data_IF_873528632681
#
_entry.id   IF_873528632681
#
_cell.length_a   1.000
_cell.length_b   1.000
_cell.length_c   1.000
_cell.angle_alpha   90.00
_cell.angle_beta   90.00
_cell.angle_gamma   90.00
#
_symmetry.space_group_name_H-M   'P 1'
#
loop_
_entity.id
_entity.type
_entity.pdbx_description
1 polymer ?
#
# COMPACT_ATOMS: atom_id res chain seq x y z
N UNK A 1 49.56 6.78 -14.58
CA UNK A 1 49.12 7.05 -13.08
C UNK A 1 47.90 7.87 -13.27
N UNK A 2 46.83 7.22 -14.27
CA UNK A 2 46.02 6.25 -13.64
C UNK A 2 44.64 7.39 -12.81
N UNK A 3 43.45 7.29 -13.59
CA UNK A 3 42.35 8.35 -13.12
C UNK A 3 41.25 7.32 -12.47
N UNK A 4 40.77 8.20 -11.30
CA UNK A 4 39.26 7.54 -11.18
C UNK A 4 38.80 8.76 -11.02
N UNK A 5 37.67 9.38 -11.86
CA UNK A 5 36.20 8.75 -12.04
C UNK A 5 35.25 8.30 -10.85
N UNK A 6 35.05 9.25 -10.37
CA UNK A 6 33.96 9.12 -9.26
C UNK A 6 32.72 9.26 -10.24
N UNK A 7 31.94 8.40 -10.84
CA UNK A 7 30.79 8.32 -11.51
C UNK A 7 30.58 8.44 -9.84
N UNK A 8 29.28 9.08 -10.04
CA UNK A 8 28.16 9.46 -9.22
C UNK A 8 26.86 8.28 -9.36
N UNK A 9 26.66 7.23 -8.79
CA UNK A 9 25.66 6.54 -8.35
C UNK A 9 24.57 6.93 -8.48
N UNK A 10 23.65 7.25 -9.58
CA UNK A 10 22.11 7.20 -9.72
C UNK A 10 21.24 6.26 -8.13
N UNK A 11 20.36 7.11 -7.83
CA UNK A 11 19.87 7.11 -6.73
C UNK A 11 18.49 5.75 -7.18
N UNK A 12 18.45 5.61 -8.54
CA UNK A 12 16.93 5.08 -8.81
C UNK A 12 17.40 3.25 -8.69
N UNK A 13 17.76 2.82 -7.47
CA UNK A 13 17.60 1.44 -7.34
C UNK A 13 16.35 0.99 -6.62
N UNK A 14 15.17 1.02 -8.02
CA UNK A 14 13.77 0.19 -7.26
C UNK A 14 13.70 -1.36 -7.57
N UNK A 15 13.78 -1.45 -6.15
CA UNK A 15 13.36 -3.01 -5.80
C UNK A 15 11.69 -3.33 -6.12
N UNK A 16 11.65 -3.69 -7.49
CA UNK A 16 10.46 -4.45 -8.01
C UNK A 16 10.09 -5.56 -7.54
N UNK A 17 8.88 -5.45 -6.77
CA UNK A 17 8.04 -6.90 -6.20
C UNK A 17 6.80 -7.02 -6.86
N UNK A 18 6.62 -7.75 -8.20
CA UNK A 18 5.65 -8.14 -8.93
C UNK A 18 5.31 -9.63 -8.63
N UNK A 19 3.73 -9.73 -7.90
CA UNK A 19 3.40 -11.44 -7.72
C UNK A 19 2.33 -11.36 -8.46
N UNK A 20 2.47 -12.66 -8.84
CA UNK A 20 1.38 -13.50 -10.09
C UNK A 20 0.62 -13.88 -8.95
N UNK A 21 -0.93 -14.12 -9.51
CA UNK A 21 -2.17 -14.74 -9.02
C UNK A 21 -2.27 -15.79 -10.27
N UNK A 22 -2.84 -16.96 -9.87
CA UNK A 22 -3.08 -17.85 -11.08
C UNK A 22 -4.69 -18.17 -10.67
N UNK A 23 -5.27 -18.76 -11.71
CA UNK A 23 -7.19 -19.27 -11.74
C UNK A 23 -6.74 -21.09 -11.82
N UNK A 24 -8.10 -21.27 -11.44
CA UNK A 24 -7.73 -22.90 -12.20
C UNK A 24 -9.04 -22.44 -13.12
N UNK A 25 -8.75 -23.21 -14.36
CA UNK A 25 -9.08 -23.76 -15.76
C UNK A 25 -9.10 -23.34 -16.42
N UNK A 26 -8.64 -23.22 -18.12
CA UNK A 26 -8.64 -22.54 -19.72
C UNK A 26 -8.09 -21.58 -19.52
N UNK A 27 -6.87 -21.33 -20.48
CA UNK A 27 -6.05 -20.38 -21.08
C UNK A 27 -5.33 -19.90 -19.88
N UNK A 28 -4.26 -19.27 -19.88
CA UNK A 28 -3.47 -18.70 -18.69
C UNK A 28 -3.41 -17.31 -18.45
N UNK A 29 -5.04 -16.71 -18.47
CA UNK A 29 -5.03 -15.37 -17.65
C UNK A 29 -4.86 -14.80 -16.60
N UNK A 30 -3.30 -14.68 -16.73
CA UNK A 30 -2.26 -13.74 -15.17
C UNK A 30 -2.99 -12.59 -15.15
N UNK A 31 -3.32 -12.42 -13.92
CA UNK A 31 -3.81 -10.76 -13.27
C UNK A 31 -2.34 -10.15 -13.19
N UNK A 32 -2.30 -9.33 -12.79
CA UNK A 32 -1.27 -8.23 -13.07
C UNK A 32 -1.63 -7.26 -11.55
N UNK A 33 -0.77 -7.25 -10.69
CA UNK A 33 -0.73 -6.07 -9.53
C UNK A 33 0.46 -5.60 -9.46
N UNK A 34 0.42 -4.09 -9.39
CA UNK A 34 1.51 -3.08 -9.10
C UNK A 34 1.03 -2.55 -7.95
N UNK A 35 2.57 -2.87 -7.74
CA UNK A 35 2.62 -2.28 -5.95
C UNK A 35 3.79 -1.06 -5.93
N UNK A 36 3.17 -0.04 -4.93
CA UNK A 36 3.89 1.62 -4.47
C UNK A 36 3.86 1.35 -3.16
N UNK A 37 5.33 1.40 -2.82
CA UNK A 37 5.38 2.13 -1.45
C UNK A 37 6.26 3.14 -1.19
N UNK A 38 6.01 4.53 -0.90
CA UNK A 38 6.03 5.63 -0.78
C UNK A 38 6.67 6.51 0.58
N UNK A 39 7.64 6.45 1.66
CA UNK A 39 7.73 7.35 2.22
C UNK A 39 7.52 9.03 1.44
N UNK A 40 6.54 9.75 2.12
CA UNK A 40 6.72 11.29 1.31
C UNK A 40 7.35 12.52 1.57
N UNK A 41 7.70 11.65 3.33
CA UNK A 41 8.18 13.06 3.87
C UNK A 41 7.58 13.93 4.45
N UNK A 42 6.17 14.15 4.63
CA UNK A 42 5.10 15.34 4.23
C UNK A 42 5.23 16.24 3.01
N UNK A 43 5.57 15.69 2.08
CA UNK A 43 6.05 16.59 0.60
C UNK A 43 4.76 16.58 0.77
N UNK A 44 3.78 17.43 -0.45
CA UNK A 44 2.88 17.24 -1.40
C UNK A 44 3.03 16.62 -2.54
N UNK A 45 1.63 15.84 -3.22
CA UNK A 45 2.06 14.99 -3.85
C UNK A 45 2.47 15.78 -5.15
N UNK A 46 3.06 15.28 -6.79
CA UNK A 46 4.18 16.08 -7.49
C UNK A 46 2.37 16.33 -8.77
N UNK A 47 2.87 16.91 -9.70
CA UNK A 47 2.08 17.37 -10.56
C UNK A 47 1.81 15.76 -11.59
N UNK A 48 3.13 14.76 -11.61
CA UNK A 48 2.99 13.73 -12.26
C UNK A 48 3.52 12.58 -11.39
N UNK A 49 2.95 11.25 -11.94
CA UNK A 49 3.11 10.45 -11.28
C UNK A 49 3.54 9.28 -12.69
N UNK A 50 2.89 9.71 -13.52
CA UNK A 50 2.79 8.71 -14.79
C UNK A 50 4.44 7.34 -14.61
N UNK A 51 4.90 7.57 -14.37
CA UNK A 51 6.40 6.81 -14.27
C UNK A 51 6.27 5.78 -12.92
N UNK A 52 5.66 6.55 -11.99
CA UNK A 52 5.42 5.56 -10.81
C UNK A 52 4.32 4.57 -10.91
N UNK A 53 3.62 5.20 -11.71
CA UNK A 53 2.57 4.23 -12.13
C UNK A 53 2.73 2.98 -13.22
N UNK A 54 3.78 3.39 -13.81
CA UNK A 54 4.45 2.84 -15.19
C UNK A 54 3.08 2.91 -16.03
N UNK A 55 2.35 3.91 -16.19
CA UNK A 55 1.14 4.73 -17.02
C UNK A 55 1.35 4.54 -18.82
N UNK A 56 2.85 4.28 -18.86
CA UNK A 56 3.14 4.39 -20.34
C UNK A 56 3.28 3.56 -20.93
N UNK A 57 2.94 2.25 -20.05
CA UNK A 57 3.65 0.57 -20.79
C UNK A 57 2.59 -0.28 -21.22
N UNK A 58 2.73 -0.75 -21.99
CA UNK A 58 1.60 -1.09 -23.39
C UNK A 58 0.82 -2.24 -22.86
N UNK A 59 1.20 -2.76 -21.75
CA UNK A 59 0.41 -4.26 -20.77
C UNK A 59 0.17 -3.64 -19.27
N UNK A 60 -0.41 -3.21 -19.42
CA UNK A 60 -1.21 -2.18 -17.97
C UNK A 60 -1.54 -3.37 -16.70
N UNK A 61 -1.59 -3.09 -15.66
CA UNK A 61 -2.10 -3.55 -14.32
C UNK A 61 -3.31 -4.08 -13.92
N UNK A 62 -4.03 -4.91 -13.71
CA UNK A 62 -5.44 -5.04 -13.27
C UNK A 62 -5.56 -4.42 -12.25
N UNK A 63 -4.83 -4.75 -10.96
CA UNK A 63 -4.87 -3.90 -9.71
C UNK A 63 -3.83 -3.05 -9.48
N UNK A 64 -4.28 -2.23 -8.93
CA UNK A 64 -2.87 -0.95 -8.19
C UNK A 64 -2.97 -0.95 -6.64
N UNK A 65 -2.16 -1.32 -5.89
CA UNK A 65 -1.78 -1.15 -4.16
C UNK A 65 -0.72 0.27 -4.32
N UNK A 66 -1.32 1.22 -3.46
CA UNK A 66 -0.40 2.36 -3.34
C UNK A 66 -0.19 2.55 -1.71
N UNK A 67 0.74 2.48 -0.61
CA UNK A 67 1.11 2.49 0.52
C UNK A 67 1.65 3.87 0.40
N UNK A 68 1.30 4.80 1.18
CA UNK A 68 2.21 6.02 1.58
C UNK A 68 2.42 5.99 3.17
N UNK A 69 3.79 6.64 3.43
CA UNK A 69 3.96 6.93 5.03
C UNK A 69 4.61 7.84 4.81
N UNK A 70 4.04 9.07 6.12
CA UNK A 70 4.41 10.49 6.47
C UNK A 70 4.00 11.12 5.57
N UNK A 71 2.68 11.11 5.00
CA UNK A 71 1.52 11.79 4.24
C UNK A 71 1.20 13.03 5.19
N UNK A 72 0.61 13.91 4.87
CA UNK A 72 0.86 15.25 6.45
C UNK A 72 -0.64 15.25 6.39
N UNK A 73 -0.16 15.36 7.71
CA UNK A 73 -2.02 14.98 8.60
C UNK A 73 -1.57 15.60 9.65
N UNK A 74 -2.32 17.07 9.94
CA UNK A 74 -2.38 18.30 10.49
C UNK A 74 -3.30 17.65 11.92
N UNK A 75 -3.06 17.98 12.83
CA UNK A 75 -4.35 17.58 14.20
C UNK A 75 -5.67 18.41 14.32
N UNK A 76 -5.48 19.49 13.45
CA UNK A 76 -6.81 20.33 13.52
C UNK A 76 -7.72 19.80 11.92
N UNK A 77 -6.53 19.01 11.03
CA UNK A 77 -8.00 18.60 9.55
C UNK A 77 -8.48 16.91 9.97
N UNK A 78 -8.07 16.55 11.11
CA UNK A 78 -8.68 15.22 11.27
C UNK A 78 -10.38 15.15 10.90
N UNK A 79 -10.85 15.56 11.55
CA UNK A 79 -12.58 16.30 10.55
C UNK A 79 -12.82 16.30 9.50
N UNK A 80 -11.85 17.26 8.47
CA UNK A 80 -11.66 17.62 7.00
C UNK A 80 -11.60 16.09 6.46
N UNK A 81 -10.53 15.70 6.78
CA UNK A 81 -9.97 14.24 6.28
C UNK A 81 -10.69 13.33 6.29
N UNK A 82 -11.57 13.08 7.17
CA UNK A 82 -13.14 12.42 7.13
C UNK A 82 -13.76 12.74 6.39
N UNK A 83 -13.87 13.87 6.02
CA UNK A 83 -14.89 14.60 4.88
C UNK A 83 -14.98 14.74 3.62
N UNK A 84 -13.66 14.83 3.35
CA UNK A 84 -12.54 15.31 1.80
C UNK A 84 -11.83 14.49 1.58
N UNK A 85 -11.37 13.83 0.45
CA UNK A 85 -10.49 12.77 0.17
C UNK A 85 -8.90 13.91 0.53
N UNK A 86 -7.92 13.28 0.83
CA UNK A 86 -6.62 14.00 0.63
C UNK A 86 -6.04 14.43 -0.42
N UNK A 87 -5.25 14.59 -0.88
CA UNK A 87 -4.53 15.56 -2.11
C UNK A 87 -3.78 14.82 -2.80
N UNK A 88 -2.74 13.61 -2.14
CA UNK A 88 -2.58 12.12 -3.08
C UNK A 88 -3.39 11.02 -3.34
N UNK A 89 -4.44 11.18 -2.48
CA UNK A 89 -5.88 10.22 -2.69
C UNK A 89 -6.19 10.86 -4.00
N UNK A 90 -6.59 12.03 -4.39
CA UNK A 90 -6.99 13.11 -5.42
C UNK A 90 -6.56 12.89 -6.01
N UNK A 91 -5.04 13.09 -6.43
CA UNK A 91 -4.18 12.66 -7.45
C UNK A 91 -3.74 11.25 -7.54
N UNK A 92 -3.93 10.04 -7.14
CA UNK A 92 -3.96 8.76 -7.40
C UNK A 92 -5.41 9.10 -8.38
N UNK A 93 -6.62 9.22 -7.91
CA UNK A 93 -7.74 8.72 -8.70
C UNK A 93 -7.51 9.39 -10.02
N UNK A 94 -7.49 10.53 -9.72
CA UNK A 94 -7.60 11.64 -11.19
C UNK A 94 -6.72 11.03 -12.08
N UNK A 95 -5.07 10.57 -11.71
CA UNK A 95 -4.95 9.52 -12.61
C UNK A 95 -4.92 8.44 -13.56
N UNK A 96 -5.50 7.79 -12.63
CA UNK A 96 -6.62 6.85 -12.65
C UNK A 96 -7.29 6.04 -13.20
N UNK A 97 -8.77 7.27 -12.97
CA UNK A 97 -9.55 7.28 -13.23
C UNK A 97 -10.20 7.22 -14.96
N UNK A 98 -9.35 8.82 -15.47
CA UNK A 98 -9.17 8.22 -17.20
C UNK A 98 -8.82 7.16 -17.98
N UNK A 99 -8.05 6.32 -17.21
CA UNK A 99 -7.82 4.77 -17.81
C UNK A 99 -8.42 3.45 -17.09
N UNK A 100 -9.55 3.81 -16.47
CA UNK A 100 -10.96 2.87 -16.24
C UNK A 100 -10.39 1.85 -15.13
N UNK A 101 -9.65 2.55 -14.42
CA UNK A 101 -9.63 2.28 -12.54
C UNK A 101 -10.66 3.20 -11.75
N UNK A 102 -11.23 2.12 -10.83
CA UNK A 102 -11.87 2.94 -9.82
C UNK A 102 -11.05 2.82 -8.00
N UNK A 103 -11.02 3.73 -7.54
CA UNK A 103 -11.24 3.80 -5.74
C UNK A 103 -11.93 2.72 -5.31
N UNK A 104 -11.61 1.59 -5.21
CA UNK A 104 -11.83 -0.20 -4.38
C UNK A 104 -12.18 0.45 -2.76
N UNK A 105 -11.03 0.36 -2.21
CA UNK A 105 -10.86 1.01 -0.63
C UNK A 105 -9.65 1.84 -0.38
N UNK A 106 -10.25 2.72 0.69
CA UNK A 106 -8.91 2.97 0.90
C UNK A 106 -8.88 3.30 3.06
N UNK A 107 -7.97 3.04 3.41
CA UNK A 107 -7.55 3.38 4.84
C UNK A 107 -6.25 4.32 5.30
N UNK A 108 -6.84 5.48 5.92
CA UNK A 108 -5.61 5.92 6.89
C UNK A 108 -5.45 5.78 8.28
N UNK A 109 -4.53 6.42 8.74
CA UNK A 109 -3.72 6.28 10.54
C UNK A 109 -2.28 7.07 10.29
N UNK A 110 -3.23 8.18 10.45
CA UNK A 110 -2.50 9.80 10.46
C UNK A 110 -1.48 10.00 9.20
N UNK A 111 -0.61 9.51 9.08
CA UNK A 111 0.63 9.83 7.78
C UNK A 111 0.89 8.27 7.26
N UNK A 112 0.12 7.16 7.33
CA UNK A 112 -0.17 6.39 6.94
C UNK A 112 -1.18 6.41 6.04
N UNK A 113 -1.36 6.10 4.73
CA UNK A 113 -1.83 5.91 3.41
C UNK A 113 -1.95 4.21 2.95
N UNK A 114 -3.27 3.85 2.82
CA UNK A 114 -2.85 2.70 1.96
C UNK A 114 -4.28 2.74 1.22
N UNK A 115 -4.25 2.84 -0.46
CA UNK A 115 -4.89 2.63 -1.30
C UNK A 115 -5.05 1.71 -2.30
N UNK A 116 -6.56 1.19 -2.53
CA UNK A 116 -6.51 -0.07 -3.66
C UNK A 116 -7.69 0.23 -4.69
N UNK A 117 -7.20 0.19 -5.96
CA UNK A 117 -7.60 0.95 -7.16
C UNK A 117 -7.82 -0.78 -8.00
N UNK A 118 -9.04 -1.24 -8.89
CA UNK A 118 -8.96 -1.89 -9.22
C UNK A 118 -9.34 -1.40 -11.13
N UNK A 119 -9.21 -2.28 -11.87
CA UNK A 119 -9.87 -1.80 -13.01
C UNK A 119 -11.57 -1.96 -13.09
N UNK A 120 -12.57 -1.34 -13.98
CA UNK A 120 -13.93 -1.31 -13.49
C UNK A 120 -14.08 -3.03 -13.91
N UNK A 121 -13.36 -3.48 -15.01
CA UNK A 121 -13.85 -4.86 -15.42
C UNK A 121 -13.71 -6.02 -14.19
N UNK A 122 -12.77 -5.44 -13.21
CA UNK A 122 -12.56 -6.58 -11.65
C UNK A 122 -13.66 -6.11 -10.79
N UNK A 123 -14.26 -4.98 -10.63
CA UNK A 123 -15.02 -4.90 -9.64
C UNK A 123 -16.30 -5.79 -9.18
N UNK A 124 -17.13 -5.91 -10.22
CA UNK A 124 -18.00 -6.74 -9.97
C UNK A 124 -17.36 -8.23 -9.00
N UNK A 125 -15.85 -8.69 -9.26
CA UNK A 125 -15.97 -10.09 -8.07
C UNK A 125 -14.58 -9.11 -7.23
N UNK A 126 -15.04 -8.20 -6.87
CA UNK A 126 -14.32 -7.72 -5.49
C UNK A 126 -15.59 -8.13 -4.65
N UNK A 127 -15.48 -8.82 -3.11
CA UNK A 127 -15.98 -9.08 -2.39
C UNK A 127 -15.37 -9.14 -1.06
N UNK A 128 -15.71 -8.76 -0.06
CA UNK A 128 -15.40 -9.29 1.47
C UNK A 128 -14.15 -8.11 1.93
N UNK A 129 -14.54 -6.95 1.21
CA UNK A 129 -13.53 -5.64 1.61
C UNK A 129 -13.52 -5.43 3.19
N UNK A 130 -12.59 -5.08 3.90
CA UNK A 130 -12.66 -5.01 4.99
C UNK A 130 -11.10 -4.10 5.39
N UNK A 131 -10.78 -3.07 6.16
CA UNK A 131 -9.73 -2.52 6.36
C UNK A 131 -9.73 -2.48 7.60
N UNK A 132 -8.58 -2.27 8.19
CA UNK A 132 -8.34 -2.18 9.70
C UNK A 132 -7.18 -1.23 9.91
N UNK A 133 -6.79 -1.08 11.29
CA UNK A 133 -5.21 -0.63 11.62
C UNK A 133 -4.84 -0.66 13.10
N UNK A 134 -3.55 -0.80 13.37
CA UNK A 134 -2.80 -0.74 14.72
C UNK A 134 -2.03 -0.05 14.68
N UNK A 135 -2.08 0.86 15.86
CA UNK A 135 -0.69 2.03 16.38
C UNK A 135 -0.33 1.00 17.61
N UNK A 136 1.69 1.71 17.01
CA UNK A 136 2.69 1.06 17.75
C UNK A 136 3.31 2.35 18.51
N UNK A 137 2.71 3.47 18.20
CA UNK A 137 3.74 4.76 19.04
C UNK A 137 3.98 4.24 20.55
N UNK A 138 4.21 5.42 21.26
CA UNK A 138 4.42 5.67 22.55
C UNK A 138 3.39 5.03 23.34
N UNK A 139 3.97 3.97 24.13
CA UNK A 139 3.03 3.01 25.26
C UNK A 139 1.50 2.23 23.90
N UNK A 140 1.69 2.14 22.92
CA UNK A 140 0.88 1.48 22.04
C UNK A 140 -0.58 2.22 21.82
N UNK A 141 -0.80 3.43 21.99
CA UNK A 141 -1.95 4.55 22.00
C UNK A 141 -1.63 5.94 21.61
N UNK A 142 -0.31 6.06 21.21
CA UNK A 142 -0.03 7.53 21.05
C UNK A 142 1.48 7.86 20.10
N UNK A 143 0.85 7.37 18.59
CA UNK A 143 2.10 8.07 17.85
C UNK A 143 1.69 7.50 16.43
N UNK A 144 2.45 8.30 15.59
CA UNK A 144 2.73 7.85 13.94
C UNK A 144 3.04 6.66 13.26
N UNK A 145 3.25 5.72 14.89
CA UNK A 145 4.01 4.39 13.74
C UNK A 145 2.88 3.44 13.85
N UNK A 146 2.71 2.25 13.07
CA UNK A 146 1.62 1.51 13.15
C UNK A 146 1.63 0.68 11.89
N UNK A 147 0.40 0.30 11.71
CA UNK A 147 0.15 -0.39 10.31
C UNK A 147 -1.42 -0.11 10.05
N UNK A 148 -1.50 -0.60 8.36
CA UNK A 148 -2.99 0.03 7.89
C UNK A 148 -3.34 -0.99 6.78
N UNK A 149 -3.90 -2.24 7.22
CA UNK A 149 -3.93 -3.03 6.27
C UNK A 149 -6.09 -2.80 5.37
N UNK A 150 -5.58 -3.43 4.18
CA UNK A 150 -7.28 -3.66 3.50
C UNK A 150 -6.85 -4.99 3.20
N UNK A 151 -8.25 -6.05 3.53
CA UNK A 151 -8.55 -7.60 3.32
C UNK A 151 -9.39 -7.14 2.23
N UNK A 152 -9.40 -8.38 1.08
CA UNK A 152 -10.82 -8.61 0.42
C UNK A 152 -10.77 -9.73 -0.47
N UNK A 153 -11.81 -9.91 -1.38
CA UNK A 153 -11.63 -11.54 -2.04
C UNK A 153 -11.53 -11.18 -3.53
N UNK A 154 -11.25 -11.57 -4.15
CA UNK A 154 -10.67 -11.36 -5.64
C UNK A 154 -10.94 -12.25 -6.43
N UNK A 155 -11.85 -12.72 -7.54
CA UNK A 155 -11.98 -13.89 -7.66
C UNK A 155 -12.21 -15.23 -7.03
N UNK A 156 -12.76 -14.97 -5.61
CA UNK A 156 -12.57 -16.04 -4.54
C UNK A 156 -11.05 -16.02 -3.93
N UNK A 157 -9.96 -15.55 -4.50
CA UNK A 157 -9.03 -15.65 -3.85
C UNK A 157 -8.64 -14.65 -2.60
N UNK A 158 -8.35 -14.80 -1.40
CA UNK A 158 -8.44 -14.27 -0.07
C UNK A 158 -7.28 -13.47 -0.49
N UNK A 159 -7.00 -12.09 -0.72
CA UNK A 159 -6.08 -10.77 -0.37
C UNK A 159 -6.02 -10.07 0.96
N UNK A 160 -4.51 -9.84 1.34
CA UNK A 160 -4.25 -8.81 2.42
C UNK A 160 -3.24 -7.99 2.31
N UNK A 161 -3.45 -6.55 2.11
CA UNK A 161 -2.50 -5.85 1.86
C UNK A 161 -2.10 -4.91 3.62
N UNK A 162 -0.93 -4.24 3.37
CA UNK A 162 -0.53 -4.18 4.86
C UNK A 162 0.29 -2.94 4.63
N UNK A 163 0.23 -1.85 4.91
CA UNK A 163 1.12 -0.73 4.93
C UNK A 163 1.48 -0.23 6.39
N UNK A 164 2.69 -0.19 6.61
CA UNK A 164 3.44 0.03 7.58
C UNK A 164 4.28 0.99 7.75
N UNK A 165 4.50 1.59 9.18
CA UNK A 165 5.81 2.78 8.86
C UNK A 165 6.17 2.32 10.65
N UNK A 166 6.93 1.90 10.72
CA UNK A 166 7.82 1.32 11.81
C UNK A 166 9.26 2.06 12.42
N UNK A 167 9.79 1.51 13.65
CA UNK A 167 10.53 2.08 14.19
C UNK A 167 12.09 2.65 13.06
N UNK A 168 12.39 3.46 13.05
CA UNK A 168 13.69 3.74 11.94
C UNK A 168 15.24 3.98 12.63
N UNK A 169 16.14 3.86 11.60
CA UNK A 169 17.37 3.43 11.98
C UNK A 169 17.74 1.90 13.06
N UNK A 170 18.94 1.77 12.03
CA UNK A 170 19.62 0.17 12.40
C UNK A 170 19.02 -0.21 13.53
N UNK A 171 20.02 0.50 14.27
CA UNK A 171 19.86 0.16 16.41
C UNK A 171 18.70 -0.22 16.55
N UNK A 172 17.31 -0.41 16.09
CA UNK A 172 15.97 -0.47 16.51
C UNK A 172 15.15 -2.00 15.69
N UNK A 173 16.49 -2.71 15.18
CA UNK A 173 16.40 -3.95 14.54
C UNK A 173 15.20 -5.27 15.25
N UNK A 174 14.95 -5.14 16.09
CA UNK A 174 14.46 -5.72 17.19
C UNK A 174 13.37 -5.06 17.42
N UNK A 175 13.14 -4.05 17.47
CA UNK A 175 11.60 -2.95 18.09
C UNK A 175 11.20 -3.20 16.84
N UNK A 176 11.49 -3.09 15.17
CA UNK A 176 10.59 -3.23 14.19
C UNK A 176 10.21 -4.46 13.78
N UNK A 177 10.53 -6.04 14.82
CA UNK A 177 9.81 -7.43 14.46
C UNK A 177 9.00 -7.17 15.43
N UNK A 178 9.14 -6.66 16.74
CA UNK A 178 8.23 -6.24 17.96
C UNK A 178 6.73 -5.72 16.89
N UNK A 179 7.21 -4.68 16.46
CA UNK A 179 6.12 -4.29 16.26
C UNK A 179 5.32 -4.62 15.36
N UNK A 180 5.88 -5.39 14.11
CA UNK A 180 5.27 -6.14 13.02
C UNK A 180 4.72 -7.23 13.77
N UNK A 181 5.01 -8.18 14.63
CA UNK A 181 4.28 -9.02 15.27
C UNK A 181 3.20 -8.84 15.72
N UNK A 182 3.28 -7.38 16.26
CA UNK A 182 2.27 -6.64 17.25
C UNK A 182 1.16 -6.81 15.96
N UNK A 183 1.16 -6.37 14.84
CA UNK A 183 0.43 -5.74 14.10
C UNK A 183 -0.21 -7.00 13.32
N UNK A 184 0.67 -7.83 12.87
CA UNK A 184 -0.22 -8.91 13.04
C UNK A 184 -0.79 -9.84 13.39
N UNK A 185 -0.73 -9.57 15.37
CA UNK A 185 -1.42 -10.45 16.11
C UNK A 185 -2.87 -9.64 16.58
N UNK A 186 -2.31 -7.86 16.05
CA UNK A 186 -3.89 -7.51 16.63
C UNK A 186 -5.12 -7.28 15.83
N UNK A 187 -4.33 -6.81 14.27
CA UNK A 187 -5.25 -6.88 13.07
C UNK A 187 -6.00 -8.13 13.15
N UNK A 188 -7.44 -7.96 13.42
CA UNK A 188 -8.10 -8.78 12.97
C UNK A 188 -9.24 -8.72 11.56
N UNK A 189 -9.87 -9.52 11.17
CA UNK A 189 -11.06 -9.36 9.81
C UNK A 189 -12.13 -10.78 10.55
N UNK A 190 -13.15 -10.46 10.13
CA UNK A 190 -14.70 -10.61 10.54
C UNK A 190 -14.65 -12.50 10.00
N UNK A 191 -14.81 -13.15 11.56
CA UNK A 191 -14.67 -14.44 11.48
C UNK A 191 -14.78 -15.31 10.90
N UNK A 192 -16.39 -15.31 9.88
CA UNK A 192 -16.55 -16.06 8.88
C UNK A 192 -15.70 -16.76 7.83
N UNK A 193 -14.75 -16.18 7.72
CA UNK A 193 -13.41 -16.00 6.29
C UNK A 193 -11.99 -15.87 6.74
N UNK A 194 -10.75 -16.41 7.04
CA UNK A 194 -9.51 -16.02 7.25
C UNK A 194 -9.22 -14.86 8.00
N UNK A 195 -9.47 -15.16 9.18
CA UNK A 195 -9.57 -14.09 10.78
C UNK A 195 -7.90 -13.51 10.32
N UNK A 196 -6.86 -14.06 10.21
CA UNK A 196 -5.97 -13.53 10.36
C UNK A 196 -5.21 -13.11 9.19
N UNK A 197 -3.96 -12.35 9.25
CA UNK A 197 -3.18 -11.55 7.62
C UNK A 197 -2.77 -12.79 7.31
N UNK A 198 -1.80 -14.01 8.24
CA UNK A 198 -1.01 -15.14 7.61
C UNK A 198 -2.30 -16.38 7.23
N UNK A 199 -3.21 -15.48 6.78
CA UNK A 199 -4.71 -16.79 6.09
C UNK A 199 -4.45 -16.39 4.87
N UNK A 200 -4.40 -15.59 4.16
CA UNK A 200 -3.82 -14.88 3.25
C UNK A 200 -3.08 -15.22 2.06
N UNK A 201 -2.75 -15.09 1.07
CA UNK A 201 -2.00 -15.20 0.06
C UNK A 201 -1.24 -13.55 0.24
N UNK A 202 -0.28 -14.06 1.19
CA UNK A 202 0.01 -12.59 1.54
C UNK A 202 1.12 -11.72 0.69
N UNK A 203 0.52 -10.60 0.05
CA UNK A 203 1.70 -9.78 -0.70
C UNK A 203 1.85 -8.21 0.10
N UNK A 204 3.42 -8.30 0.72
CA UNK A 204 4.11 -7.34 1.98
C UNK A 204 5.23 -6.12 0.71
N UNK A 205 4.41 -5.23 1.81
CA UNK A 205 5.35 -4.04 1.28
C UNK A 205 5.95 -3.40 2.51
N UNK A 206 7.24 -2.92 2.26
CA UNK A 206 7.52 -2.15 3.48
C UNK A 206 9.17 -1.23 2.91
N UNK A 207 9.42 -0.26 3.08
CA UNK A 207 10.62 0.27 2.61
C UNK A 207 10.88 1.23 4.05
N UNK A 208 11.66 0.78 4.92
CA UNK A 208 12.12 1.32 6.34
C UNK A 208 14.11 1.99 5.36
#
# INVERSE_FOLDING_TARGET
MENDDDTKEDPLSQVKNSVSMEKNCCDEDTFRLHMVTWNVATADPPDDISSLLHLDFPKTPDLYVIGLQEVYSAPHRFIIDMAVEDSWSHLFMSSLAPRGYLKVSSIRMQGLLLLFFSKLAHVPFIRDIQDTYSRTGISGYWGNKGGVSIRLSFYGHMLCFLNCHLAAHMQYASQRVDEFEYILDTQTFDPKKTPHILDHKSVYIKRS
#
